data_IF_183370126577
#
_entry.id   IF_183370126577
#
_cell.length_a   1.000
_cell.length_b   1.000
_cell.length_c   1.000
_cell.angle_alpha   90.00
_cell.angle_beta   90.00
_cell.angle_gamma   90.00
#
_symmetry.space_group_name_H-M   'P 1'
#
loop_
_entity.id
_entity.type
_entity.pdbx_description
1 polymer ?
#
# COMPACT_ATOMS: atom_id res chain seq x y z
N UNK A 1 -11.31 1.77 -5.69
CA UNK A 1 -11.36 2.71 -4.91
C UNK A 1 -12.65 3.02 -5.49
N UNK A 2 -13.65 3.10 -4.58
CA UNK A 2 -14.76 3.79 -5.63
C UNK A 2 -15.23 2.99 -6.58
N UNK A 3 -15.29 1.62 -6.49
CA UNK A 3 -15.82 0.63 -7.42
C UNK A 3 -14.31 0.44 -8.89
N UNK A 4 -13.53 1.57 -8.23
CA UNK A 4 -12.65 1.45 -9.89
C UNK A 4 -11.59 0.84 -9.38
N UNK A 5 -10.99 -0.09 -10.16
CA UNK A 5 -8.95 -0.08 -10.45
C UNK A 5 -8.39 0.88 -9.80
N UNK A 6 -7.43 0.78 -9.18
CA UNK A 6 -6.28 1.89 -8.68
C UNK A 6 -5.58 2.34 -10.18
N UNK A 7 -6.07 3.53 -10.66
CA UNK A 7 -5.12 4.05 -11.69
C UNK A 7 -3.50 3.57 -11.28
N UNK A 8 -2.61 3.09 -12.58
CA UNK A 8 -1.30 3.24 -12.51
C UNK A 8 -0.48 4.69 -13.03
N UNK A 9 -0.31 5.50 -12.17
CA UNK A 9 0.87 6.35 -13.01
C UNK A 9 1.86 5.92 -13.07
N UNK A 10 2.39 7.01 -14.84
CA UNK A 10 3.48 6.62 -15.56
C UNK A 10 4.29 6.56 -14.92
N UNK A 11 5.10 5.74 -15.08
CA UNK A 11 6.75 5.42 -14.43
C UNK A 11 6.37 4.87 -13.27
N UNK A 12 5.02 4.31 -12.34
CA UNK A 12 4.81 3.95 -11.22
C UNK A 12 6.27 2.43 -11.19
N UNK A 13 6.38 1.50 -10.00
CA UNK A 13 7.74 1.10 -10.33
C UNK A 13 6.91 -0.26 -9.08
N UNK A 14 5.69 -0.55 -9.48
CA UNK A 14 4.84 -1.40 -8.08
C UNK A 14 5.98 -2.53 -8.37
N UNK A 15 6.13 -2.97 -6.59
CA UNK A 15 6.73 -4.04 -6.68
C UNK A 15 5.78 -4.63 -5.48
N UNK A 16 6.20 -6.09 -5.59
CA UNK A 16 5.88 -7.37 -4.93
C UNK A 16 6.28 -8.13 -3.93
N UNK A 17 6.19 -9.29 -3.27
CA UNK A 17 6.73 -10.06 -2.58
C UNK A 17 6.92 -11.44 -3.48
N UNK A 18 7.64 -11.90 -4.25
CA UNK A 18 7.77 -13.47 -4.79
C UNK A 18 8.26 -14.54 -5.01
N UNK A 19 7.86 -15.33 -4.56
CA UNK A 19 8.83 -16.67 -4.55
C UNK A 19 9.55 -17.35 -5.57
N UNK A 20 10.69 -17.49 -5.61
CA UNK A 20 11.34 -17.88 -6.77
C UNK A 20 12.15 -18.99 -6.64
N UNK A 21 12.06 -20.35 -7.74
CA UNK A 21 12.73 -21.69 -7.46
C UNK A 21 13.44 -21.43 -8.42
N UNK A 22 14.44 -22.00 -8.66
CA UNK A 22 15.60 -22.26 -9.24
C UNK A 22 16.15 -23.76 -9.72
N UNK A 23 17.05 -24.15 -10.24
CA UNK A 23 17.53 -25.76 -10.81
C UNK A 23 19.19 -25.34 -10.61
N UNK A 24 20.01 -26.19 -10.26
CA UNK A 24 21.38 -26.02 -10.39
C UNK A 24 21.94 -24.94 -9.85
N UNK A 25 23.00 -23.90 -10.47
CA UNK A 25 23.47 -22.92 -10.12
C UNK A 25 22.23 -21.78 -9.78
N UNK A 26 22.55 -20.85 -8.35
CA UNK A 26 21.47 -20.16 -7.72
C UNK A 26 21.34 -18.92 -8.89
N UNK A 27 20.98 -17.50 -8.20
CA UNK A 27 21.04 -16.44 -8.87
C UNK A 27 21.71 -15.60 -8.12
N UNK A 28 22.59 -15.42 -8.81
CA UNK A 28 23.86 -14.28 -8.79
C UNK A 28 23.30 -12.96 -8.55
N UNK A 29 23.87 -12.44 -7.41
CA UNK A 29 23.19 -11.51 -6.43
C UNK A 29 23.69 -10.04 -7.38
N UNK A 30 24.66 -9.86 -7.60
CA UNK A 30 25.39 -9.09 -8.31
C UNK A 30 24.23 -8.43 -9.87
N UNK A 31 24.23 -9.58 -10.51
CA UNK A 31 23.35 -9.54 -11.49
C UNK A 31 22.06 -9.19 -11.42
N UNK A 32 21.63 -9.34 -10.17
CA UNK A 32 20.20 -9.54 -9.45
C UNK A 32 19.61 -7.66 -9.50
N UNK A 33 21.33 -7.02 -8.37
CA UNK A 33 21.20 -5.58 -8.12
C UNK A 33 21.66 -4.80 -9.62
N UNK A 34 22.88 -5.19 -9.92
CA UNK A 34 23.26 -4.62 -10.91
C UNK A 34 22.78 -4.20 -12.65
N UNK A 35 21.63 -5.39 -13.14
CA UNK A 35 20.93 -5.30 -14.28
C UNK A 35 19.35 -5.16 -13.85
N UNK A 36 19.39 -5.30 -12.92
CA UNK A 36 17.92 -5.39 -12.55
C UNK A 36 17.15 -4.51 -11.55
N UNK A 37 18.20 -4.01 -10.61
CA UNK A 37 17.43 -3.24 -9.15
C UNK A 37 16.79 -4.15 -8.32
N UNK A 38 17.28 -5.47 -8.36
CA UNK A 38 16.80 -6.00 -7.21
C UNK A 38 17.43 -6.06 -6.13
N UNK A 39 17.24 -5.64 -5.09
CA UNK A 39 17.84 -4.95 -3.98
C UNK A 39 17.45 -5.70 -2.95
N UNK A 40 15.93 -6.22 -2.84
CA UNK A 40 15.12 -6.83 -1.62
C UNK A 40 15.05 -8.56 -1.63
N UNK A 41 15.14 -8.71 -0.67
CA UNK A 41 14.91 -10.45 -0.70
C UNK A 41 16.33 -11.43 -0.03
N UNK A 42 15.96 -12.79 0.09
CA UNK A 42 17.26 -13.53 -0.01
C UNK A 42 16.78 -14.85 -0.51
N UNK A 43 17.41 -15.47 0.25
CA UNK A 43 17.54 -17.06 0.61
C UNK A 43 15.77 -17.68 0.83
N UNK A 44 15.40 -18.15 0.67
CA UNK A 44 13.69 -19.03 0.88
C UNK A 44 14.50 -20.10 1.67
N UNK A 45 13.84 -21.22 1.54
CA UNK A 45 13.62 -22.01 2.52
C UNK A 45 15.12 -23.42 2.36
N UNK A 46 15.17 -23.23 1.53
CA UNK A 46 17.01 -23.94 1.12
C UNK A 46 17.35 -22.98 -0.55
N UNK A 47 18.85 -23.31 -0.76
CA UNK A 47 19.59 -22.55 -1.61
C UNK A 47 18.94 -22.29 -2.74
N UNK A 48 17.98 -23.13 -3.89
CA UNK A 48 17.44 -22.81 -4.89
C UNK A 48 16.09 -22.10 -4.60
N UNK A 49 15.80 -22.04 -3.62
CA UNK A 49 14.72 -20.75 -3.54
C UNK A 49 14.85 -19.59 -2.98
N UNK A 50 14.39 -18.52 -3.37
CA UNK A 50 14.58 -17.20 -3.11
C UNK A 50 13.00 -16.68 -2.46
N UNK A 51 12.94 -15.45 -1.62
CA UNK A 51 11.88 -14.55 -1.32
C UNK A 51 12.58 -13.52 -1.92
N UNK A 52 12.08 -12.86 -3.25
CA UNK A 52 12.53 -11.59 -3.37
C UNK A 52 11.22 -10.52 -4.00
N UNK A 53 11.73 -9.17 -3.63
CA UNK A 53 10.78 -8.33 -4.16
C UNK A 53 10.84 -7.57 -5.32
N UNK A 54 9.92 -7.89 -5.93
CA UNK A 54 10.45 -7.67 -7.46
C UNK A 54 8.96 -6.63 -8.12
N UNK A 55 9.42 -6.09 -8.99
CA UNK A 55 8.60 -4.98 -9.81
C UNK A 55 8.51 -6.16 -10.99
N UNK A 56 7.32 -5.38 -11.73
CA UNK A 56 6.77 -6.32 -13.19
C UNK A 56 8.12 -6.51 -14.11
N UNK A 57 8.45 -5.86 -13.94
CA UNK A 57 9.93 -5.64 -15.10
C UNK A 57 10.98 -6.81 -14.53
N UNK A 58 11.66 -6.86 -13.36
CA UNK A 58 12.35 -7.63 -12.47
C UNK A 58 11.93 -8.95 -12.64
N UNK A 59 10.31 -9.36 -12.53
CA UNK A 59 9.96 -10.37 -12.14
C UNK A 59 10.06 -10.96 -13.53
N UNK A 60 9.68 -10.42 -14.70
CA UNK A 60 9.63 -10.47 -16.09
C UNK A 60 11.07 -10.76 -16.84
N UNK A 61 12.20 -10.19 -16.27
CA UNK A 61 13.22 -10.52 -16.46
C UNK A 61 13.81 -11.41 -15.65
N UNK A 62 13.70 -12.08 -14.91
CA UNK A 62 13.87 -13.25 -14.24
C UNK A 62 13.42 -14.74 -14.97
N UNK A 63 12.27 -14.57 -15.53
CA UNK A 63 11.34 -15.89 -16.28
C UNK A 63 12.32 -16.06 -17.34
N UNK A 64 13.23 -15.03 -17.86
CA UNK A 64 14.07 -15.65 -18.66
C UNK A 64 15.40 -16.53 -18.61
N UNK A 65 15.53 -16.29 -17.27
CA UNK A 65 17.02 -16.90 -17.16
C UNK A 65 16.86 -18.63 -16.84
N UNK A 66 17.79 -19.56 -17.46
CA UNK A 66 17.49 -21.15 -17.73
C UNK A 66 17.37 -22.30 -16.65
N UNK A 67 17.65 -21.21 -15.30
CA UNK A 67 17.81 -21.98 -14.15
C UNK A 67 16.81 -21.45 -13.16
N UNK A 68 15.84 -20.46 -13.51
CA UNK A 68 14.59 -20.38 -12.85
C UNK A 68 13.56 -21.28 -13.37
N UNK A 69 12.95 -22.25 -12.36
CA UNK A 69 12.44 -23.21 -12.82
C UNK A 69 10.38 -22.21 -12.43
N UNK A 70 10.38 -21.63 -11.44
CA UNK A 70 8.80 -21.14 -10.95
C UNK A 70 9.26 -19.80 -10.67
N UNK A 71 8.13 -18.65 -10.86
CA UNK A 71 7.84 -17.34 -10.14
C UNK A 71 6.21 -17.13 -9.54
N UNK A 72 6.42 -17.65 -8.47
CA UNK A 72 4.98 -17.34 -7.93
C UNK A 72 4.78 -15.83 -6.60
N UNK A 73 4.01 -15.30 -7.27
CA UNK A 73 3.21 -13.83 -6.46
C UNK A 73 3.00 -14.59 -5.08
N UNK A 74 3.77 -14.03 -3.98
CA UNK A 74 3.00 -14.55 -2.68
C UNK A 74 1.73 -13.30 -2.61
N UNK A 75 0.68 -13.95 -2.11
CA UNK A 75 -0.59 -13.16 -2.21
C UNK A 75 -1.19 -13.98 -1.15
N UNK A 76 -1.62 -13.21 -0.10
CA UNK A 76 -3.18 -14.15 1.43
C UNK A 76 -4.15 -14.41 0.65
N UNK A 77 -4.65 -15.62 1.12
CA UNK A 77 -5.97 -15.91 0.67
C UNK A 77 -7.18 -14.76 1.02
N UNK A 78 -7.75 -15.16 0.05
CA UNK A 78 -9.56 -13.94 -0.11
C UNK A 78 -10.00 -14.51 1.39
N UNK A 79 -10.49 -13.42 1.85
CA UNK A 79 -11.55 -13.83 3.33
C UNK A 79 -10.55 -14.10 4.45
N UNK A 80 -9.21 -14.15 4.64
CA UNK A 80 -8.50 -14.44 5.49
C UNK A 80 -8.42 -12.84 6.09
N UNK A 81 -8.59 -12.70 7.43
CA UNK A 81 -8.67 -11.81 8.49
C UNK A 81 -7.08 -11.62 9.01
N UNK A 82 -6.76 -10.55 8.42
CA UNK A 82 -5.47 -9.85 9.50
C UNK A 82 -5.95 -8.87 10.19
N UNK A 83 -5.19 -8.84 11.37
CA UNK A 83 -6.11 -7.94 12.67
C UNK A 83 -5.00 -7.13 12.41
N UNK A 84 -3.61 -6.71 11.84
CA UNK A 84 -2.94 -5.76 11.67
C UNK A 84 -3.41 -4.74 10.63
N UNK A 85 -4.23 -5.20 10.34
CA UNK A 85 -4.74 -4.47 8.83
C UNK A 85 -6.29 -3.32 9.07
N UNK A 86 -5.93 -2.24 8.75
CA UNK A 86 -7.26 -1.25 9.57
C UNK A 86 -8.50 -1.81 8.36
N UNK A 87 -9.49 -1.45 8.75
CA UNK A 87 -9.72 -1.21 10.18
C UNK A 87 -10.13 -1.94 11.47
N UNK A 88 -9.49 -3.01 11.33
CA UNK A 88 -8.85 -4.17 12.64
C UNK A 88 -10.72 -4.89 13.09
N UNK A 89 -11.37 -4.85 12.22
CA UNK A 89 -12.31 -5.55 11.76
C UNK A 89 -12.60 -6.42 11.36
N UNK A 90 -13.28 -7.73 12.10
CA UNK A 90 -13.03 -9.16 11.45
C UNK A 90 -13.93 -9.90 10.84
N UNK A 91 -15.23 -8.62 10.74
CA UNK A 91 -16.57 -9.29 9.94
C UNK A 91 -15.80 -8.90 8.38
N UNK A 92 -14.93 -7.73 8.09
CA UNK A 92 -14.51 -8.09 6.75
C UNK A 92 -13.93 -8.00 6.28
N UNK A 93 -13.36 -9.27 6.70
CA UNK A 93 -12.09 -10.43 6.44
C UNK A 93 -11.34 -10.15 5.72
N UNK A 94 -10.43 -8.80 5.62
CA UNK A 94 -9.83 -7.95 4.90
C UNK A 94 -8.27 -8.46 5.43
N UNK A 95 -7.49 -8.59 4.20
CA UNK A 95 -6.00 -8.58 4.40
C UNK A 95 -5.22 -8.10 3.84
N UNK A 96 -3.61 -7.79 3.66
CA UNK A 96 -2.87 -6.79 2.97
C UNK A 96 -3.12 -7.10 1.43
N UNK A 97 -3.56 -8.17 0.73
CA UNK A 97 -3.41 -8.51 -0.57
C UNK A 97 -5.19 -8.49 -0.84
N UNK A 98 -6.51 -8.53 -0.08
CA UNK A 98 -7.61 -8.57 -0.22
C UNK A 98 -8.29 -7.64 0.44
N UNK A 99 -8.92 -6.36 -0.01
CA UNK A 99 -9.01 -5.45 0.59
C UNK A 99 -9.95 -4.43 0.59
N UNK A 100 -11.00 -3.86 0.79
CA UNK A 100 -11.92 -3.43 0.13
C UNK A 100 -13.48 -4.62 0.15
N UNK A 101 -14.43 -3.70 -0.61
CA UNK A 101 -14.34 -2.02 -1.23
C UNK A 101 -14.44 -1.09 -0.03
N UNK A 102 -13.77 -0.32 -0.68
CA UNK A 102 -13.86 1.21 0.30
C UNK A 102 -14.01 2.42 -0.72
N UNK A 103 -15.04 3.05 0.39
CA UNK A 103 -15.17 4.58 -0.42
C UNK A 103 -14.47 5.68 0.10
N UNK A 104 -13.61 6.09 -0.73
CA UNK A 104 -12.88 7.41 0.28
C UNK A 104 -13.72 8.51 0.29
N UNK A 105 -13.84 8.84 1.43
CA UNK A 105 -15.01 10.13 1.76
C UNK A 105 -14.30 11.67 1.24
N UNK A 106 -15.04 12.66 -0.17
CA UNK A 106 -15.00 13.48 -0.51
C UNK A 106 -15.42 14.81 0.49
N UNK A 107 -14.97 16.17 0.39
CA UNK A 107 -15.71 17.12 1.33
C UNK A 107 -17.03 17.37 0.63
N UNK A 108 -18.72 17.53 1.61
CA UNK A 108 -19.64 17.22 0.95
C UNK A 108 -20.17 16.47 0.29
N UNK A 109 -19.74 15.29 0.63
CA UNK A 109 -20.02 13.87 0.06
C UNK A 109 -20.80 13.23 1.52
N UNK A 110 -22.23 12.79 0.81
CA UNK A 110 -22.70 11.92 2.38
C UNK A 110 -22.77 10.40 1.87
N UNK A 111 -22.32 10.13 3.45
CA UNK A 111 -22.32 8.85 3.47
C UNK A 111 -23.15 8.06 4.47
N UNK A 112 -24.00 6.61 3.86
CA UNK A 112 -25.13 6.27 5.31
C UNK A 112 -23.90 5.69 6.06
N UNK A 113 -23.65 5.54 6.87
CA UNK A 113 -23.39 4.97 7.93
C UNK A 113 -24.01 3.62 8.62
N UNK A 114 -23.34 2.97 9.29
CA UNK A 114 -24.10 1.24 9.40
C UNK A 114 -23.46 0.83 10.42
N UNK A 115 -24.00 -0.34 11.62
CA UNK A 115 -22.71 -1.15 12.12
C UNK A 115 -21.80 -1.72 11.39
N UNK A 116 -22.25 -1.86 10.17
CA UNK A 116 -21.42 -2.80 9.42
C UNK A 116 -20.19 -2.18 8.60
N UNK A 117 -20.38 -1.21 8.61
CA UNK A 117 -19.22 -0.06 7.81
C UNK A 117 -18.58 0.98 8.62
N UNK A 118 -19.13 0.99 9.82
CA UNK A 118 -18.84 2.96 11.18
C UNK A 118 -17.74 2.15 11.46
N UNK A 119 -17.08 0.97 11.40
CA UNK A 119 -15.31 0.70 11.77
C UNK A 119 -14.28 1.24 10.87
N UNK A 120 -15.15 1.43 9.74
CA UNK A 120 -13.92 2.03 8.15
C UNK A 120 -13.82 3.67 8.91
N UNK A 121 -14.65 3.87 9.28
CA UNK A 121 -14.74 5.36 9.16
C UNK A 121 -15.09 6.10 10.97
N UNK A 122 -14.94 5.01 11.61
CA UNK A 122 -14.67 5.63 13.30
C UNK A 122 -13.59 6.55 13.13
N UNK A 123 -12.16 6.57 12.65
CA UNK A 123 -11.29 7.21 13.16
C UNK A 123 -11.14 8.56 13.03
N UNK A 124 -11.20 8.77 11.47
CA UNK A 124 -11.62 9.88 11.11
C UNK A 124 -13.05 10.70 11.41
N UNK A 125 -14.24 10.30 12.01
CA UNK A 125 -15.25 10.94 12.38
C UNK A 125 -15.01 11.23 13.81
N UNK A 126 -14.25 10.55 14.57
CA UNK A 126 -13.83 10.72 15.88
C UNK A 126 -12.49 11.95 15.95
N UNK A 127 -12.19 12.12 15.33
CA UNK A 127 -10.63 12.63 15.36
C UNK A 127 -10.84 13.45 14.49
N UNK A 128 -10.66 13.73 12.99
CA UNK A 128 -10.64 15.09 12.25
C UNK A 128 -11.95 15.53 12.14
N UNK A 129 -13.18 15.10 12.18
CA UNK A 129 -14.66 15.65 11.70
C UNK A 129 -15.09 15.95 13.24
N UNK A 130 -14.57 15.28 14.65
CA UNK A 130 -14.84 15.30 15.55
C UNK A 130 -13.70 16.52 16.58
N UNK A 131 -12.97 15.90 17.59
CA UNK A 131 -12.43 15.99 18.13
C UNK A 131 -11.44 17.34 17.95
N UNK A 132 -11.13 17.21 16.57
CA UNK A 132 -10.31 18.28 15.54
C UNK A 132 -11.20 19.50 15.35
N UNK A 133 -12.40 19.59 15.44
CA UNK A 133 -13.19 20.69 15.60
C UNK A 133 -13.92 21.01 15.91
N UNK A 134 -13.52 20.76 17.53
CA UNK A 134 -14.16 21.15 18.44
C UNK A 134 -15.28 20.09 19.19
N UNK A 135 -15.90 18.99 18.42
CA UNK A 135 -16.77 18.42 18.61
C UNK A 135 -16.64 17.42 19.13
N UNK A 136 -16.25 16.95 20.01
CA UNK A 136 -15.80 15.78 21.04
C UNK A 136 -17.21 14.10 21.11
N UNK A 137 -18.46 14.80 21.06
CA UNK A 137 -19.38 13.98 21.04
C UNK A 137 -20.07 13.30 19.95
N UNK A 138 -19.55 14.31 18.57
CA UNK A 138 -19.82 13.69 17.22
C UNK A 138 -20.16 11.94 16.98
N UNK A 139 -19.00 11.87 17.34
CA UNK A 139 -19.12 10.34 17.28
C UNK A 139 -19.96 9.55 17.81
N UNK A 140 -19.93 9.85 19.21
CA UNK A 140 -20.82 9.22 20.17
C UNK A 140 -22.86 9.33 19.50
N UNK A 141 -22.84 10.64 19.55
CA UNK A 141 -23.84 10.67 18.55
C UNK A 141 -24.75 10.19 17.57
N UNK A 142 -23.05 10.04 16.58
CA UNK A 142 -23.27 9.19 15.24
C UNK A 142 -23.74 7.35 15.47
N UNK A 143 -22.73 7.27 16.54
CA UNK A 143 -23.28 5.63 17.12
C UNK A 143 -25.00 5.66 17.89
N UNK A 144 -25.10 6.35 18.48
CA UNK A 144 -26.39 6.51 19.22
C UNK A 144 -27.63 6.56 18.16
N UNK A 145 -27.64 7.15 17.02
CA UNK A 145 -28.31 7.51 15.90
C UNK A 145 -28.64 6.38 15.35
N UNK A 146 -27.41 5.44 14.94
CA UNK A 146 -27.37 4.14 14.55
C UNK A 146 -27.45 3.24 14.97
N UNK A 147 -27.73 3.21 16.60
CA UNK A 147 -28.55 2.26 17.35
C UNK A 147 -29.66 2.24 17.60
N UNK A 148 -30.32 3.60 17.69
CA UNK A 148 -31.63 3.91 17.44
C UNK A 148 -32.46 3.35 16.31
N UNK A 149 -31.84 3.92 14.77
CA UNK A 149 -32.29 3.95 13.58
C UNK A 149 -31.95 2.98 12.29
N UNK A 150 -31.10 2.19 12.92
CA UNK A 150 -30.36 1.27 11.98
C UNK A 150 -29.11 2.08 10.93
N UNK A 151 -29.22 3.54 10.79
CA UNK A 151 -28.33 4.25 10.20
C UNK A 151 -28.27 5.47 10.60
N UNK A 152 -27.31 6.24 9.79
CA UNK A 152 -26.97 7.95 10.21
C UNK A 152 -26.25 8.25 8.88
N UNK A 153 -27.22 8.83 7.95
CA UNK A 153 -26.52 9.76 6.79
C UNK A 153 -25.48 11.27 7.56
N UNK A 154 -24.42 10.69 7.00
CA UNK A 154 -23.33 11.94 7.54
C UNK A 154 -22.59 12.35 6.30
N UNK A 155 -22.41 13.72 5.99
CA UNK A 155 -22.42 14.64 5.18
C UNK A 155 -20.44 15.10 6.07
N UNK A 156 -19.49 14.18 4.93
CA UNK A 156 -17.96 14.55 5.60
C UNK A 156 -18.07 16.22 5.10
N UNK A 157 -17.00 16.73 6.27
CA UNK A 157 -16.83 18.22 6.06
C UNK A 157 -15.40 18.71 5.32
N UNK A 158 -14.54 17.28 5.05
CA UNK A 158 -13.20 17.63 4.67
C UNK A 158 -12.70 16.38 3.34
N UNK A 159 -11.99 16.30 2.33
CA UNK A 159 -11.46 15.87 1.88
C UNK A 159 -10.49 14.64 2.41
N UNK A 160 -10.66 13.41 2.14
CA UNK A 160 -9.67 12.24 2.56
C UNK A 160 -8.65 11.76 1.24
N UNK A 161 -7.85 11.32 1.65
CA UNK A 161 -7.03 10.43 0.88
C UNK A 161 -6.87 8.56 1.16
N UNK A 162 -6.09 8.43 0.05
CA UNK A 162 -6.34 6.52 0.83
C UNK A 162 -4.19 6.60 0.05
N UNK A 163 -3.61 6.92 0.59
CA UNK A 163 -2.22 6.52 0.29
C UNK A 163 -1.89 5.13 0.46
N UNK A 164 -1.01 4.76 -0.68
CA UNK A 164 -0.56 3.43 -0.81
C UNK A 164 1.24 3.52 -1.26
N UNK A 165 2.09 2.81 -0.72
CA UNK A 165 3.51 2.97 -1.36
C UNK A 165 3.98 1.98 -2.94
N UNK A 166 4.57 2.24 -3.43
CA UNK A 166 4.65 1.31 -4.81
C UNK A 166 5.46 0.14 -4.03
N UNK A 167 6.22 0.23 -3.03
CA UNK A 167 6.42 -1.25 -2.59
C UNK A 167 5.36 -1.94 -1.72
N UNK A 168 4.32 -2.62 -2.29
CA UNK A 168 3.40 -2.94 -1.92
C UNK A 168 3.23 -3.68 -0.38
N UNK A 169 4.24 -4.59 -0.64
CA UNK A 169 4.12 -5.74 0.82
C UNK A 169 5.03 -4.76 1.46
N UNK A 170 6.16 -4.07 1.65
CA UNK A 170 7.04 -3.31 2.09
C UNK A 170 6.55 -1.92 2.32
N UNK A 171 5.57 -1.55 2.66
CA UNK A 171 4.77 -0.13 2.85
C UNK A 171 4.04 -0.26 3.68
N UNK A 172 4.04 0.50 5.02
CA UNK A 172 3.23 0.71 6.03
C UNK A 172 2.40 2.00 5.64
N UNK A 173 1.23 1.92 4.88
CA UNK A 173 0.46 2.66 4.07
C UNK A 173 -1.03 2.89 4.68
N UNK A 174 -2.46 3.54 3.80
CA UNK A 174 -3.56 3.52 4.40
C UNK A 174 -3.92 2.16 4.46
N UNK A 175 -3.86 0.33 4.41
CA UNK A 175 -4.13 -0.37 4.15
C UNK A 175 -3.78 -1.19 6.10
N UNK A 176 -3.04 -0.24 6.62
CA UNK A 176 -2.56 -0.40 7.98
C UNK A 176 -3.07 0.83 9.06
N UNK A 177 -3.00 1.93 8.40
CA UNK A 177 -3.57 3.11 9.58
C UNK A 177 -4.51 3.93 9.08
N UNK A 178 -5.03 3.83 7.36
CA UNK A 178 -6.61 4.47 6.92
C UNK A 178 -6.46 5.25 6.41
N UNK A 179 -7.36 6.38 6.27
CA UNK A 179 -7.25 7.57 5.65
C UNK A 179 -6.38 9.01 6.20
N UNK A 180 -6.28 9.68 5.20
CA UNK A 180 -4.81 10.97 5.45
C UNK A 180 -6.67 12.29 4.96
N UNK A 181 -6.42 12.79 6.05
CA UNK A 181 -7.17 13.98 5.79
C UNK A 181 -6.42 14.94 5.15
N UNK A 182 -7.16 16.17 4.20
CA UNK A 182 -6.60 17.10 3.08
C UNK A 182 -5.92 18.37 4.44
N UNK A 183 -5.67 17.94 5.18
CA UNK A 183 -5.22 19.30 6.29
C UNK A 183 -3.94 18.60 6.90
N UNK A 184 -3.82 17.38 6.56
CA UNK A 184 -2.72 16.48 7.21
C UNK A 184 -2.21 16.57 5.55
N UNK A 185 -2.14 17.24 4.47
CA UNK A 185 -1.97 16.95 3.28
C UNK A 185 -0.72 18.33 2.66
N UNK A 186 0.98 17.77 2.61
CA UNK A 186 1.77 19.11 2.89
C UNK A 186 2.09 19.76 1.83
N UNK A 187 2.16 18.63 0.60
CA UNK A 187 2.40 18.58 -0.50
C UNK A 187 2.84 17.54 -1.26
N UNK A 188 2.90 17.85 -3.10
CA UNK A 188 3.66 17.41 -3.86
C UNK A 188 4.52 17.10 -4.37
N UNK A 189 5.78 15.65 -4.42
CA UNK A 189 6.60 15.96 -4.66
C UNK A 189 6.91 16.20 -6.39
N UNK A 190 7.99 17.19 -6.26
CA UNK A 190 8.19 17.19 -8.00
C UNK A 190 9.01 16.38 -8.88
N UNK A 191 10.10 16.51 -8.08
CA UNK A 191 11.82 15.49 -8.54
C UNK A 191 12.52 14.93 -7.50
N UNK A 192 13.53 14.19 -8.43
CA UNK A 192 14.26 13.91 -7.34
C UNK A 192 15.86 14.63 -7.61
N UNK A 193 15.72 15.52 -6.54
CA UNK A 193 17.04 16.29 -6.86
C UNK A 193 18.64 15.73 -6.42
N UNK A 194 18.11 14.66 -5.41
CA UNK A 194 19.34 13.26 -5.14
C UNK A 194 18.89 12.46 -5.06
N UNK A 195 19.90 11.53 -5.63
CA UNK A 195 19.49 9.91 -5.55
C UNK A 195 21.33 9.22 -5.25
N UNK A 196 21.13 8.22 -4.32
CA UNK A 196 22.32 7.85 -3.85
C UNK A 196 21.95 6.43 -3.39
N UNK A 197 23.19 5.64 -3.79
CA UNK A 197 23.63 4.15 -3.80
C UNK A 197 24.36 3.93 -3.28
N UNK A 198 24.15 3.25 -1.65
CA UNK A 198 24.99 3.00 -0.85
C UNK A 198 25.74 1.55 -0.71
N UNK A 199 25.03 0.55 -1.68
CA UNK A 199 25.71 -0.53 -2.03
C UNK A 199 26.87 -0.16 -3.45
N UNK A 200 26.61 0.69 -3.90
CA UNK A 200 27.88 0.85 -5.02
C UNK A 200 29.42 1.93 -4.08
N UNK A 201 30.18 1.63 -5.18
CA UNK A 201 31.59 2.19 -4.50
C UNK A 201 31.98 3.36 -5.14
N UNK A 202 32.95 4.21 -4.78
CA UNK A 202 32.91 5.56 -5.39
C UNK A 202 32.16 6.70 -5.99
N UNK A 203 33.01 7.19 -7.18
CA UNK A 203 31.91 7.91 -7.73
C UNK A 203 30.38 6.75 -8.21
N UNK A 204 30.18 5.88 -8.20
CA UNK A 204 28.78 5.12 -8.62
C UNK A 204 27.95 4.97 -7.79
N UNK A 205 28.37 5.71 -6.47
CA UNK A 205 27.17 5.88 -5.43
C UNK A 205 26.21 6.67 -6.05
N UNK A 206 26.57 7.98 -6.94
CA UNK A 206 25.55 8.96 -7.77
C UNK A 206 24.79 7.75 -8.49
N UNK A 207 23.62 7.82 -8.37
CA UNK A 207 22.67 7.31 -9.24
C UNK A 207 22.24 8.49 -10.98
N UNK A 208 23.74 8.91 -11.43
CA UNK A 208 22.97 9.68 -11.94
C UNK A 208 21.86 10.29 -12.99
N UNK A 209 21.67 8.92 -13.80
CA UNK A 209 20.04 8.74 -14.36
C UNK A 209 18.60 8.80 -13.69
N UNK A 210 18.73 8.86 -11.82
CA UNK A 210 17.48 9.40 -11.18
C UNK A 210 17.57 10.34 -11.13
N UNK A 211 18.49 11.95 -11.21
CA UNK A 211 18.66 13.23 -10.69
C UNK A 211 17.52 14.03 -11.90
N UNK A 212 16.99 15.13 -11.38
CA UNK A 212 16.21 15.79 -11.80
C UNK A 212 15.03 15.00 -12.50
N UNK A 213 14.52 14.13 -12.41
CA UNK A 213 13.73 12.85 -12.93
C UNK A 213 12.17 13.78 -12.06
N UNK A 214 11.32 14.10 -13.02
CA UNK A 214 10.27 14.37 -12.62
C UNK A 214 9.49 13.26 -11.97
N UNK A 215 8.41 13.46 -10.81
CA UNK A 215 7.42 12.97 -10.14
C UNK A 215 6.78 12.67 -10.83
N UNK A 216 5.96 11.87 -11.75
CA UNK A 216 5.07 12.12 -12.63
C UNK A 216 3.65 12.03 -11.99
#
# INVERSE_FOLDING_TARGET
VNDAPQEEPEGMKKQWHYDVSTQGPGLNPNILYEKYDITEGGYGRNQNEYNLTLTNEGRDALKTFPNVTAIKKRTEKPGSYAEYIFPHDENLKWNVDNYGPITIPAAGTTIKLTTENLSIYKDILKRYEGEEMGDNEKFKNIESVISEKGSCDYEFKMNYYWMMGDNRHNSADSRFWGFVPENHIVGKALFQWMSWDTNAKGLKKVRWNRLFRSVK
#
